data_IF_168275381301
#
_entry.id   IF_168275381301
#
_cell.length_a   1.000
_cell.length_b   1.000
_cell.length_c   1.000
_cell.angle_alpha   90.00
_cell.angle_beta   90.00
_cell.angle_gamma   90.00
#
_symmetry.space_group_name_H-M   'P 1'
#
loop_
_entity.id
_entity.type
_entity.pdbx_description
1 polymer ?
#
# COMPACT_ATOMS: atom_id res chain seq x y z
N UNK A 1 -33.89 -19.53 -45.94
CA UNK A 1 -34.62 -19.81 -44.52
C UNK A 1 -33.32 -19.53 -43.91
N UNK A 2 -33.20 -18.29 -42.82
CA UNK A 2 -32.28 -18.19 -41.86
C UNK A 2 -32.15 -19.05 -40.29
N UNK A 3 -30.90 -19.22 -40.27
CA UNK A 3 -30.62 -20.09 -39.10
C UNK A 3 -30.96 -19.06 -37.94
N UNK A 4 -32.02 -19.18 -37.24
CA UNK A 4 -31.92 -19.03 -36.05
C UNK A 4 -30.85 -19.39 -34.95
N UNK A 5 -30.11 -18.99 -34.33
CA UNK A 5 -29.14 -19.55 -33.32
C UNK A 5 -29.68 -19.43 -32.42
N UNK A 6 -30.13 -20.57 -31.38
CA UNK A 6 -30.74 -21.02 -30.20
C UNK A 6 -29.83 -19.93 -29.15
N UNK A 7 -30.40 -19.80 -27.92
CA UNK A 7 -29.27 -18.58 -26.87
C UNK A 7 -28.75 -19.77 -26.39
N UNK A 8 -28.93 -21.33 -25.98
CA UNK A 8 -28.44 -22.90 -25.41
C UNK A 8 -26.98 -22.53 -26.36
N UNK A 9 -27.11 -23.01 -27.74
CA UNK A 9 -25.87 -22.90 -28.15
C UNK A 9 -24.82 -21.71 -28.39
N UNK A 10 -25.20 -20.28 -28.27
CA UNK A 10 -24.09 -19.09 -27.75
C UNK A 10 -23.54 -19.28 -26.75
N UNK A 11 -24.45 -19.84 -25.32
CA UNK A 11 -23.36 -20.08 -24.19
C UNK A 11 -22.30 -21.20 -24.53
N UNK A 12 -22.95 -22.30 -25.19
CA UNK A 12 -21.64 -23.02 -25.17
C UNK A 12 -20.25 -23.15 -25.75
N UNK A 13 -20.86 -22.23 -26.84
CA UNK A 13 -19.35 -21.82 -27.75
C UNK A 13 -18.85 -20.85 -26.94
N UNK A 14 -18.92 -20.05 -25.78
CA UNK A 14 -18.21 -18.82 -25.21
C UNK A 14 -17.63 -19.03 -24.19
N UNK A 15 -17.66 -20.53 -23.49
CA UNK A 15 -17.40 -21.31 -22.70
C UNK A 15 -15.47 -21.52 -22.82
N UNK A 16 -15.49 -22.11 -24.25
CA UNK A 16 -14.14 -22.13 -24.40
C UNK A 16 -13.28 -21.83 -24.64
N UNK A 17 -13.42 -20.08 -25.24
CA UNK A 17 -12.80 -18.77 -25.45
C UNK A 17 -12.76 -18.24 -24.64
N UNK A 18 -13.17 -17.98 -22.99
CA UNK A 18 -13.14 -17.63 -22.09
C UNK A 18 -12.42 -17.91 -21.49
N UNK A 19 -11.34 -18.93 -20.87
CA UNK A 19 -10.76 -19.63 -20.35
C UNK A 19 -9.06 -20.01 -20.81
N UNK A 20 -8.76 -19.41 -21.94
CA UNK A 20 -7.54 -19.78 -22.64
C UNK A 20 -6.73 -18.58 -22.77
N UNK A 21 -7.32 -17.28 -22.49
CA UNK A 21 -6.68 -16.08 -22.29
C UNK A 21 -6.47 -15.58 -21.16
N UNK A 22 -6.89 -15.67 -20.06
CA UNK A 22 -6.77 -14.96 -18.83
C UNK A 22 -5.12 -15.30 -18.61
N UNK A 23 -3.81 -15.83 -19.07
CA UNK A 23 -2.55 -16.09 -18.20
C UNK A 23 -1.75 -15.47 -18.60
N UNK A 24 -2.14 -14.55 -19.56
CA UNK A 24 -0.81 -13.47 -20.53
C UNK A 24 -0.39 -12.17 -19.77
N UNK A 25 -1.84 -11.39 -19.56
CA UNK A 25 -1.40 -9.90 -19.42
C UNK A 25 -2.68 -9.50 -17.93
N UNK A 26 -1.45 -9.18 -16.85
CA UNK A 26 -1.56 -7.75 -15.73
C UNK A 26 -2.11 -8.63 -14.33
N UNK A 27 -1.84 -10.58 -14.70
CA UNK A 27 -2.46 -10.85 -13.47
C UNK A 27 -1.32 -11.42 -12.76
N UNK A 28 -0.91 -10.66 -11.23
CA UNK A 28 0.00 -10.80 -10.50
C UNK A 28 -0.11 -11.40 -9.16
N UNK A 29 0.42 -11.67 -8.45
CA UNK A 29 0.22 -12.46 -7.06
C UNK A 29 0.75 -11.44 -6.19
N UNK A 30 0.25 -10.94 -5.01
CA UNK A 30 1.00 -10.46 -4.01
C UNK A 30 2.07 -11.24 -3.39
N UNK A 31 3.14 -10.02 -3.23
CA UNK A 31 4.34 -11.35 -2.06
C UNK A 31 3.72 -11.44 -0.79
N UNK A 32 4.28 -12.58 -0.09
CA UNK A 32 3.77 -12.88 1.33
C UNK A 32 2.44 -13.66 0.83
N UNK A 33 1.36 -13.22 0.98
CA UNK A 33 0.25 -13.00 0.96
C UNK A 33 -0.29 -14.35 -0.51
N UNK A 34 0.26 -13.92 -1.09
CA UNK A 34 -0.18 -14.55 -2.78
C UNK A 34 -1.12 -14.06 -3.13
N UNK A 35 -2.00 -13.25 -2.65
CA UNK A 35 -2.92 -12.68 -3.42
C UNK A 35 -2.86 -12.20 -4.88
N UNK A 36 -4.24 -12.75 -5.28
CA UNK A 36 -4.23 -12.62 -7.36
C UNK A 36 -4.59 -11.00 -7.30
N UNK A 37 -3.87 -10.42 -7.83
CA UNK A 37 -4.15 -8.85 -8.43
C UNK A 37 -4.17 -8.71 -10.08
N UNK A 38 -4.91 -7.64 -10.23
CA UNK A 38 -4.93 -7.18 -12.00
C UNK A 38 -4.19 -6.10 -11.77
N UNK A 39 -3.02 -6.09 -12.23
CA UNK A 39 -2.17 -4.96 -12.64
C UNK A 39 -1.58 -3.98 -14.01
N UNK A 40 -2.31 -3.26 -14.78
CA UNK A 40 -2.47 -2.71 -15.90
C UNK A 40 -1.36 -1.69 -16.17
N UNK A 41 -1.00 -1.31 -15.13
CA UNK A 41 -0.13 -0.17 -14.70
C UNK A 41 1.60 -1.29 -14.83
N UNK A 42 2.64 -1.00 -15.55
CA UNK A 42 3.73 -1.49 -15.09
C UNK A 42 4.57 -0.76 -14.01
N UNK A 43 4.77 -1.91 -13.23
CA UNK A 43 5.94 -1.35 -11.52
C UNK A 43 6.83 -0.39 -12.45
N UNK A 44 7.80 -0.24 -13.40
CA UNK A 44 8.30 1.14 -13.74
C UNK A 44 7.84 2.50 -14.00
N UNK A 45 6.47 2.21 -14.36
CA UNK A 45 5.84 3.76 -14.47
C UNK A 45 5.40 3.92 -13.07
N UNK A 46 5.08 2.90 -12.39
CA UNK A 46 4.24 3.10 -11.07
C UNK A 46 5.90 3.79 -10.06
N UNK A 47 6.95 3.43 -10.26
CA UNK A 47 8.19 3.95 -9.36
C UNK A 47 8.57 5.13 -10.18
N UNK A 48 8.46 5.27 -11.23
CA UNK A 48 8.66 7.03 -11.74
C UNK A 48 7.60 7.90 -11.35
N UNK A 49 6.37 7.59 -11.20
CA UNK A 49 5.29 7.66 -10.85
C UNK A 49 5.27 8.33 -8.71
N UNK A 50 6.24 7.39 -8.24
CA UNK A 50 6.46 7.63 -7.04
C UNK A 50 7.33 8.61 -6.78
N UNK A 51 8.45 8.39 -7.68
CA UNK A 51 9.69 9.45 -7.54
C UNK A 51 8.96 10.93 -7.98
N UNK A 52 8.11 10.65 -8.45
CA UNK A 52 8.33 12.69 -9.17
C UNK A 52 7.08 12.81 -7.97
N UNK A 53 6.22 12.55 -7.38
CA UNK A 53 5.19 12.91 -6.13
C UNK A 53 6.10 12.86 -5.12
N UNK A 54 7.20 11.88 -4.40
CA UNK A 54 8.31 12.19 -3.69
C UNK A 54 8.68 13.40 -3.72
N UNK A 55 9.36 13.87 -4.55
CA UNK A 55 9.79 15.26 -4.97
C UNK A 55 9.33 16.62 -4.89
N UNK A 56 7.75 16.18 -5.55
CA UNK A 56 7.07 17.50 -5.07
C UNK A 56 6.81 17.06 -3.73
N UNK A 57 6.26 16.06 -3.06
CA UNK A 57 6.61 16.53 -1.31
C UNK A 57 7.09 17.34 -0.95
N UNK A 58 8.44 16.90 -1.38
CA UNK A 58 10.00 17.50 -0.19
C UNK A 58 9.61 19.01 -0.88
N UNK A 59 9.07 19.24 -1.95
CA UNK A 59 9.33 20.64 -2.34
C UNK A 59 8.33 21.27 -1.53
N UNK A 60 7.26 20.81 -1.84
CA UNK A 60 5.97 21.44 -1.13
C UNK A 60 6.59 22.05 0.70
N UNK A 61 6.84 20.90 1.42
CA UNK A 61 6.65 20.42 2.45
C UNK A 61 7.86 21.07 3.39
N UNK A 62 8.09 21.44 4.18
CA UNK A 62 9.25 21.65 5.33
C UNK A 62 9.80 20.58 5.71
N UNK A 63 10.91 20.25 4.87
CA UNK A 63 11.74 19.06 6.33
C UNK A 63 12.02 19.12 7.74
N UNK A 64 11.87 18.28 8.26
CA UNK A 64 12.06 18.10 10.09
C UNK A 64 13.70 18.27 9.64
N UNK A 65 13.87 19.49 10.83
CA UNK A 65 15.45 19.31 11.17
C UNK A 65 15.57 19.04 12.30
N UNK A 66 14.24 17.73 13.17
CA UNK A 66 14.66 17.08 14.23
C UNK A 66 15.40 16.21 14.40
N UNK A 67 16.40 16.05 15.19
CA UNK A 67 17.76 14.95 15.04
C UNK A 67 16.88 13.30 15.32
N UNK A 68 16.25 13.61 16.41
CA UNK A 68 15.83 12.15 16.90
C UNK A 68 14.90 11.66 16.02
N UNK A 69 14.11 12.44 15.17
CA UNK A 69 12.96 11.82 14.49
C UNK A 69 13.49 11.29 12.83
N UNK A 70 14.67 12.25 12.72
CA UNK A 70 15.04 11.96 11.19
C UNK A 70 15.75 10.89 11.66
N UNK A 71 16.86 10.41 12.79
CA UNK A 71 17.31 9.15 13.16
C UNK A 71 16.67 7.89 13.01
N UNK A 72 15.39 8.04 13.94
CA UNK A 72 14.75 6.81 14.21
C UNK A 72 14.24 6.14 12.79
N UNK A 73 13.85 7.22 11.87
CA UNK A 73 12.95 6.90 10.73
C UNK A 73 14.05 6.19 10.05
N UNK A 74 14.97 7.24 9.70
CA UNK A 74 16.23 6.27 8.93
C UNK A 74 16.45 4.80 9.14
N UNK A 75 16.53 5.04 10.51
CA UNK A 75 17.43 3.53 11.42
C UNK A 75 16.12 2.41 11.13
N UNK A 76 15.00 2.93 11.72
CA UNK A 76 13.82 1.89 11.24
C UNK A 76 13.71 1.45 9.79
N UNK A 77 13.74 2.45 9.20
CA UNK A 77 13.65 2.02 7.42
C UNK A 77 14.34 1.43 7.09
N UNK A 78 16.01 1.70 6.92
CA UNK A 78 16.93 0.91 6.45
C UNK A 78 17.00 -1.09 7.13
N UNK A 79 16.37 -1.15 8.14
CA UNK A 79 16.60 -2.04 8.88
C UNK A 79 15.10 -3.09 8.10
N UNK A 80 14.10 -2.43 7.60
CA UNK A 80 13.02 -2.97 7.19
C UNK A 80 13.08 -3.03 5.76
N UNK A 81 13.71 -2.23 5.30
CA UNK A 81 13.99 -2.30 3.75
C UNK A 81 15.21 -3.62 3.62
N UNK A 82 16.06 -3.70 4.60
CA UNK A 82 17.14 -4.91 4.42
C UNK A 82 16.01 -6.42 4.96
N UNK A 83 14.91 -6.37 5.56
CA UNK A 83 14.61 -7.32 5.72
C UNK A 83 13.69 -7.85 4.81
N UNK A 84 13.20 -7.02 3.95
CA UNK A 84 12.56 -6.90 2.77
C UNK A 84 13.29 -7.35 1.35
N UNK A 85 14.35 -6.83 1.56
CA UNK A 85 15.41 -7.43 0.26
C UNK A 85 15.86 -8.84 0.75
N UNK A 86 15.70 -9.30 1.99
CA UNK A 86 16.38 -10.78 2.47
C UNK A 86 15.07 -11.69 1.60
N UNK A 87 13.95 -11.13 1.86
CA UNK A 87 13.03 -11.66 1.10
C UNK A 87 12.44 -11.61 -0.41
N UNK A 88 13.85 -10.87 -1.20
CA UNK A 88 13.62 -10.58 -2.54
C UNK A 88 12.30 -9.54 -3.08
N UNK A 89 11.94 -8.99 -2.00
CA UNK A 89 11.05 -7.82 -2.04
C UNK A 89 11.82 -6.54 -2.04
N UNK A 90 11.02 -5.81 -3.43
CA UNK A 90 11.58 -4.24 -3.38
C UNK A 90 12.68 -4.24 -3.51
N UNK A 91 13.20 -4.86 -4.24
CA UNK A 91 14.80 -5.11 -5.00
C UNK A 91 14.95 -4.10 -6.20
N UNK A 92 14.03 -3.59 -6.68
CA UNK A 92 14.38 -2.60 -7.50
C UNK A 92 13.82 -1.13 -7.08
N UNK A 93 13.43 -1.10 -5.69
CA UNK A 93 13.18 0.20 -4.77
C UNK A 93 14.85 0.77 -4.84
N UNK A 94 15.04 2.35 -4.57
CA UNK A 94 15.84 2.97 -4.01
C UNK A 94 15.17 3.62 -2.61
N UNK A 95 15.64 3.48 -1.62
CA UNK A 95 14.52 3.41 -0.83
C UNK A 95 15.29 4.95 -0.29
N UNK A 96 14.05 5.50 -0.04
CA UNK A 96 14.51 7.14 1.02
C UNK A 96 13.35 7.34 1.81
N UNK A 97 13.98 7.80 3.05
CA UNK A 97 13.52 8.46 4.45
C UNK A 97 13.32 9.64 4.53
N UNK A 98 12.27 10.06 4.52
CA UNK A 98 11.60 11.53 5.17
C UNK A 98 10.86 11.96 6.07
N UNK A 99 11.21 12.86 7.04
CA UNK A 99 10.67 13.34 8.10
C UNK A 99 9.79 14.87 7.55
N UNK A 100 8.55 14.94 7.50
CA UNK A 100 8.18 16.05 7.12
C UNK A 100 7.70 16.81 8.21
N UNK A 101 7.97 18.05 8.73
CA UNK A 101 7.87 19.19 9.96
C UNK A 101 6.30 19.20 9.90
N UNK A 102 5.39 18.88 10.47
CA UNK A 102 4.12 19.37 10.03
C UNK A 102 3.67 18.12 11.19
N UNK A 103 2.17 18.29 11.76
CA UNK A 103 1.84 17.60 13.05
C UNK A 103 0.63 17.12 12.78
N UNK A 104 0.34 16.85 11.19
CA UNK A 104 -0.53 16.05 10.80
C UNK A 104 0.12 14.07 10.80
N UNK A 105 -0.88 13.78 11.34
CA UNK A 105 -0.64 12.36 11.98
C UNK A 105 -0.65 11.24 10.28
N UNK A 106 0.47 11.46 9.69
CA UNK A 106 0.46 10.78 8.56
C UNK A 106 1.60 10.19 8.47
N UNK A 107 1.79 9.16 7.73
CA UNK A 107 2.83 8.49 6.97
C UNK A 107 1.98 7.88 5.29
N UNK A 108 3.15 7.59 4.81
CA UNK A 108 2.96 7.26 3.70
C UNK A 108 4.24 6.50 2.77
N UNK A 109 4.28 5.33 2.54
CA UNK A 109 5.58 4.77 1.59
C UNK A 109 4.84 5.00 -0.32
N UNK A 110 5.47 5.37 -0.90
CA UNK A 110 5.26 5.69 -2.77
C UNK A 110 6.43 4.50 -3.21
N UNK A 111 5.62 4.39 -4.92
CA UNK A 111 6.47 3.10 -5.44
C UNK A 111 7.68 3.41 -5.82
N UNK A 112 8.97 2.62 -5.44
CA UNK A 112 9.62 3.15 -5.36
C UNK A 112 10.92 3.06 -4.12
N UNK A 113 10.41 2.62 -2.90
CA UNK A 113 10.48 2.88 -1.81
C UNK A 113 10.77 4.43 -1.51
N UNK A 114 10.10 5.36 -1.31
CA UNK A 114 9.99 6.80 -0.96
C UNK A 114 9.03 6.96 0.15
N UNK A 115 9.48 6.85 1.40
CA UNK A 115 9.14 6.70 2.64
C UNK A 115 9.03 8.00 2.94
N UNK A 116 7.87 8.49 3.38
CA UNK A 116 7.17 10.07 4.62
C UNK A 116 6.71 9.77 5.54
N UNK A 117 7.22 10.51 6.75
CA UNK A 117 6.41 10.50 8.33
C UNK A 117 6.35 11.29 8.10
N UNK A 118 5.38 11.83 8.95
CA UNK A 118 4.81 13.42 9.81
C UNK A 118 5.22 13.40 10.77
N UNK A 119 5.71 14.38 11.38
CA UNK A 119 6.02 14.55 12.37
C UNK A 119 4.78 14.26 14.30
N UNK A 120 3.38 14.22 13.65
CA UNK A 120 2.32 14.34 14.13
C UNK A 120 2.00 12.91 14.39
N UNK A 121 2.63 12.24 13.65
CA UNK A 121 2.40 10.33 13.74
C UNK A 121 3.55 10.02 14.91
N UNK A 122 4.93 10.01 15.33
CA UNK A 122 5.63 10.33 16.08
C UNK A 122 5.42 9.78 17.45
N UNK A 123 4.68 10.50 17.81
CA UNK A 123 4.68 10.63 19.06
C UNK A 123 3.63 9.48 19.85
N UNK A 124 2.61 9.28 18.71
CA UNK A 124 1.64 7.93 18.64
C UNK A 124 1.87 6.92 18.79
N UNK A 125 3.27 6.92 17.56
CA UNK A 125 4.47 5.33 17.82
C UNK A 125 5.16 5.36 19.32
N UNK A 126 5.04 6.57 20.07
CA UNK A 126 5.85 6.38 21.31
C UNK A 126 6.79 5.29 21.43
N UNK A 127 7.59 4.86 20.46
CA UNK A 127 8.69 3.76 20.60
C UNK A 127 9.30 3.85 18.97
N UNK A 128 10.46 3.06 18.85
CA UNK A 128 11.17 2.83 17.34
C UNK A 128 10.56 1.68 17.21
N UNK A 129 9.84 0.46 18.02
CA UNK A 129 8.55 -0.39 17.32
C UNK A 129 7.12 0.12 17.03
N UNK A 130 6.85 0.91 17.60
CA UNK A 130 5.12 1.95 17.19
C UNK A 130 5.79 2.17 15.74
N UNK A 131 7.28 3.17 15.18
CA UNK A 131 7.38 3.76 14.24
C UNK A 131 7.46 2.40 13.49
N UNK A 132 8.27 1.18 13.57
CA UNK A 132 8.07 -0.05 12.52
C UNK A 132 7.14 -0.57 12.23
N UNK A 133 5.95 -0.34 12.87
CA UNK A 133 4.51 -1.09 12.93
C UNK A 133 4.10 -0.29 11.71
N UNK A 134 4.08 1.07 12.17
CA UNK A 134 3.56 2.23 10.76
C UNK A 134 3.92 2.00 9.92
N UNK A 135 5.72 2.28 9.45
CA UNK A 135 6.51 1.87 8.60
C UNK A 135 6.28 0.91 7.56
N UNK A 136 6.20 -0.43 8.00
CA UNK A 136 5.94 -1.78 7.77
C UNK A 136 4.56 -1.94 6.59
N UNK A 137 3.58 -0.91 7.86
CA UNK A 137 2.58 -1.05 6.93
C UNK A 137 2.65 -0.71 5.86
N UNK A 138 2.84 0.88 5.73
CA UNK A 138 3.49 1.43 4.35
C UNK A 138 3.87 1.14 3.44
N UNK A 139 5.61 0.31 3.79
CA UNK A 139 6.26 -0.39 2.94
C UNK A 139 5.54 -1.63 2.71
N UNK A 140 4.69 -2.50 3.27
CA UNK A 140 3.60 -3.20 2.55
C UNK A 140 2.55 -2.88 1.52
N UNK A 141 2.24 -1.72 1.44
CA UNK A 141 1.24 -1.41 0.22
C UNK A 141 2.12 -1.12 -0.89
N UNK A 142 3.36 -0.51 -0.60
CA UNK A 142 4.08 -0.68 -2.27
C UNK A 142 4.40 -1.60 -2.39
N UNK A 143 4.91 -2.84 -2.11
CA UNK A 143 5.29 -3.91 -1.93
C UNK A 143 4.30 -4.95 -2.69
N UNK A 144 3.22 -4.72 -2.03
CA UNK A 144 1.97 -5.51 -2.64
C UNK A 144 1.59 -4.98 -4.01
N UNK A 145 2.18 -3.35 -4.38
CA UNK A 145 1.37 -2.93 -5.10
C UNK A 145 0.19 -2.12 -5.55
N UNK A 146 -0.65 -1.96 -4.17
CA UNK A 146 -1.91 -1.37 -3.47
C UNK A 146 -2.21 -0.39 -4.08
N UNK A 147 -1.15 0.63 -5.01
CA UNK A 147 -1.51 1.88 -5.47
C UNK A 147 -1.18 1.14 -6.70
N UNK A 148 -0.55 0.74 -7.63
CA UNK A 148 -1.35 -0.21 -8.86
C UNK A 148 -2.24 -0.66 -8.86
N UNK A 149 -2.77 -1.60 -8.60
CA UNK A 149 -4.48 -2.08 -8.17
C UNK A 149 -5.45 -1.17 -8.83
N UNK A 150 -5.00 -0.19 -7.50
CA UNK A 150 -6.19 0.78 -7.49
C UNK A 150 -6.44 2.08 -8.63
N UNK A 151 -5.17 1.81 -9.31
CA UNK A 151 -5.23 2.68 -10.53
C UNK A 151 -5.76 1.71 -11.90
N UNK A 152 -5.44 0.15 -11.50
CA UNK A 152 -5.96 -0.28 -12.77
C UNK A 152 -7.40 -0.53 -12.69
N UNK A 153 -7.83 -0.78 -11.01
CA UNK A 153 -9.22 -0.57 -10.69
C UNK A 153 -9.99 0.51 -11.39
N UNK A 154 -9.57 1.89 -11.45
CA UNK A 154 -10.04 3.33 -11.96
C UNK A 154 -9.91 3.52 -13.22
N UNK A 155 -9.30 3.02 -14.13
CA UNK A 155 -9.01 2.42 -15.17
C UNK A 155 -10.20 1.48 -16.12
N UNK A 156 -10.55 0.43 -15.45
CA UNK A 156 -11.78 -0.54 -15.69
C UNK A 156 -13.00 0.63 -15.50
N UNK A 157 -13.83 1.28 -14.62
CA UNK A 157 -14.70 2.14 -14.26
C UNK A 157 -14.67 3.25 -15.25
N UNK A 158 -13.69 3.71 -15.34
CA UNK A 158 -13.10 5.24 -16.51
C UNK A 158 -13.66 4.15 -18.09
N UNK A 159 -12.75 3.23 -18.32
CA UNK A 159 -12.55 2.65 -19.73
C UNK A 159 -13.71 1.99 -19.74
N UNK A 160 -14.80 1.71 -18.84
CA UNK A 160 -16.19 1.26 -18.92
C UNK A 160 -17.06 2.34 -19.49
N UNK A 161 -16.91 3.44 -19.02
CA UNK A 161 -17.58 4.64 -19.04
C UNK A 161 -17.28 5.22 -20.35
N UNK A 162 -16.26 5.42 -20.77
CA UNK A 162 -15.92 5.79 -22.04
C UNK A 162 -16.07 4.66 -23.00
N UNK A 163 -16.47 3.72 -22.65
CA UNK A 163 -16.82 2.90 -23.89
C UNK A 163 -18.18 2.97 -23.89
N UNK A 164 -19.23 3.38 -23.31
CA UNK A 164 -20.68 3.30 -23.04
C UNK A 164 -21.18 4.34 -23.38
N UNK A 165 -20.22 5.91 -23.52
CA UNK A 165 -20.54 6.69 -24.20
C UNK A 165 -20.31 6.67 -25.91
N UNK A 166 -19.42 5.88 -25.76
CA UNK A 166 -18.30 5.71 -26.89
C UNK A 166 -19.55 5.04 -28.29
N UNK A 167 -20.54 3.64 -27.29
CA UNK A 167 -21.18 2.99 -28.05
C UNK A 167 -22.65 4.31 -28.52
N UNK A 168 -23.00 5.08 -27.02
CA UNK A 168 -23.70 6.02 -27.36
C UNK A 168 -23.93 6.99 -28.15
N UNK A 169 -22.35 7.18 -28.41
CA UNK A 169 -22.31 8.16 -29.51
C UNK A 169 -21.56 7.78 -31.04
N UNK A 170 -21.90 6.53 -30.87
CA UNK A 170 -21.37 6.09 -31.82
C UNK A 170 -19.52 6.08 -32.55
N UNK A 171 -19.41 6.34 -31.41
CA UNK A 171 -17.99 6.49 -32.01
C UNK A 171 -16.79 5.35 -31.47
N UNK A 172 -15.61 5.37 -31.82
CA UNK A 172 -14.02 4.70 -31.11
C UNK A 172 -13.74 5.54 -29.83
N UNK A 173 -13.65 4.13 -28.71
CA UNK A 173 -12.72 4.75 -27.69
C UNK A 173 -11.44 5.29 -28.15
N UNK A 174 -11.03 7.15 -27.42
CA UNK A 174 -9.78 7.25 -27.95
C UNK A 174 -9.07 6.38 -26.39
N UNK A 175 -8.44 5.55 -26.66
CA UNK A 175 -7.75 4.82 -25.43
C UNK A 175 -6.39 5.59 -24.82
N UNK A 176 -5.74 6.33 -25.66
CA UNK A 176 -4.53 7.11 -24.85
C UNK A 176 -5.35 8.38 -24.19
N UNK A 177 -6.27 8.99 -24.22
CA UNK A 177 -7.53 10.03 -23.52
C UNK A 177 -7.73 8.93 -22.08
N UNK A 178 -8.02 8.10 -22.54
CA UNK A 178 -8.54 7.06 -21.26
C UNK A 178 -7.09 7.04 -20.16
N UNK A 179 -6.30 6.37 -20.78
CA UNK A 179 -5.20 6.49 -19.87
C UNK A 179 -4.67 7.18 -19.57
N UNK A 180 -4.41 8.63 -20.19
CA UNK A 180 -4.03 10.12 -19.65
C UNK A 180 -5.24 10.87 -18.60
N UNK A 181 -6.45 10.35 -18.79
CA UNK A 181 -7.47 10.89 -17.76
C UNK A 181 -6.95 10.19 -16.48
N UNK A 182 -6.96 8.53 -16.43
CA UNK A 182 -6.54 7.94 -15.44
C UNK A 182 -5.15 8.33 -14.73
N UNK A 183 -4.52 8.66 -15.37
CA UNK A 183 -2.89 9.18 -14.88
C UNK A 183 -2.87 9.87 -14.03
N UNK A 184 -3.40 11.18 -14.92
CA UNK A 184 -3.56 12.88 -14.68
C UNK A 184 -4.63 12.60 -12.94
N UNK A 185 -5.40 11.57 -13.41
CA UNK A 185 -6.29 11.63 -11.85
C UNK A 185 -5.67 10.79 -10.51
N UNK A 186 -4.64 9.92 -11.05
CA UNK A 186 -3.89 8.69 -10.57
C UNK A 186 -3.21 9.43 -9.47
N UNK A 187 -1.83 10.45 -10.22
CA UNK A 187 -1.00 11.13 -9.67
C UNK A 187 -1.31 11.97 -8.67
N UNK A 188 -3.09 12.70 -8.96
CA UNK A 188 -3.52 13.79 -8.55
C UNK A 188 -4.34 13.34 -6.74
N UNK A 189 -4.78 12.09 -7.12
CA UNK A 189 -5.29 11.11 -6.68
C UNK A 189 -5.47 9.93 -5.88
N UNK A 190 -4.54 9.60 -6.58
CA UNK A 190 -4.14 7.94 -6.45
C UNK A 190 -3.58 7.19 -5.08
N UNK A 191 -2.86 8.46 -4.46
CA UNK A 191 -2.38 8.45 -3.10
C UNK A 191 -3.05 9.00 -2.12
N UNK A 192 -4.34 9.17 -2.68
CA UNK A 192 -5.49 9.85 -1.53
C UNK A 192 -6.87 9.25 -1.49
N UNK A 193 -6.61 8.18 -2.21
CA UNK A 193 -7.82 7.50 -2.07
C UNK A 193 -7.51 6.66 -0.91
N UNK A 194 -9.10 6.50 -0.23
CA UNK A 194 -8.67 5.26 0.62
C UNK A 194 -8.64 4.17 0.17
N UNK A 195 -7.39 2.69 0.89
CA UNK A 195 -7.44 1.99 0.80
C UNK A 195 -8.44 1.08 1.04
N UNK A 196 -9.39 0.07 0.07
CA UNK A 196 -10.01 -1.29 0.63
C UNK A 196 -9.54 -1.98 1.81
N UNK A 197 -10.47 -2.32 2.84
CA UNK A 197 -10.14 -3.22 3.61
C UNK A 197 -9.39 -4.60 3.42
N UNK A 198 -9.50 -4.80 2.72
CA UNK A 198 -8.70 -5.85 1.83
C UNK A 198 -6.89 -5.65 1.60
N UNK A 199 -6.92 -4.51 0.44
CA UNK A 199 -5.15 -3.89 0.90
C UNK A 199 -4.86 -3.86 2.76
N UNK A 200 -5.87 -3.31 3.49
CA UNK A 200 -5.39 -2.65 4.89
C UNK A 200 -5.01 -4.14 5.62
N UNK A 201 -6.12 -4.97 5.44
CA UNK A 201 -5.60 -6.62 6.21
C UNK A 201 -4.13 -7.12 5.67
N UNK A 202 -3.93 -6.77 4.03
CA UNK A 202 -2.84 -7.70 3.66
C UNK A 202 -1.67 -6.55 4.06
N UNK A 203 -1.66 -5.37 4.26
CA UNK A 203 -0.93 -4.51 4.75
C UNK A 203 -0.79 -5.13 6.18
N UNK A 204 -1.36 -5.06 7.05
CA UNK A 204 -1.24 -5.25 8.29
C UNK A 204 -0.31 -6.66 8.18
N UNK A 205 -1.04 -8.00 7.35
CA UNK A 205 -0.38 -9.11 7.99
C UNK A 205 1.46 -9.26 6.76
N UNK A 206 1.38 -9.12 5.85
CA UNK A 206 2.87 -8.44 5.54
C UNK A 206 3.63 -7.49 6.30
N UNK A 207 3.01 -6.51 6.15
CA UNK A 207 3.82 -5.31 7.54
C UNK A 207 4.13 -6.61 8.79
N UNK A 208 3.33 -6.83 9.52
CA UNK A 208 4.19 -7.79 10.85
C UNK A 208 4.60 -8.96 10.36
N UNK A 209 5.08 -9.42 9.84
CA UNK A 209 6.12 -10.40 8.88
C UNK A 209 7.26 -9.58 8.87
N UNK A 210 7.33 -8.22 7.87
CA UNK A 210 8.77 -7.99 7.41
C UNK A 210 8.82 -7.33 9.02
N UNK A 211 8.42 -6.63 9.93
CA UNK A 211 8.84 -6.06 11.14
C UNK A 211 9.36 -6.49 12.12
N UNK A 212 8.49 -8.03 12.67
CA UNK A 212 9.25 -9.31 12.96
C UNK A 212 10.50 -9.56 12.23
N UNK A 213 11.23 -10.28 11.32
CA UNK A 213 12.01 -10.17 10.43
C UNK A 213 12.85 -9.53 10.51
N UNK A 214 13.10 -8.30 10.46
CA UNK A 214 13.74 -7.36 10.90
C UNK A 214 13.88 -7.29 12.21
N UNK A 215 13.66 -7.57 13.20
CA UNK A 215 13.95 -7.72 14.67
C UNK A 215 13.14 -7.05 15.48
N UNK A 216 11.91 -6.38 15.03
CA UNK A 216 11.27 -5.89 15.71
C UNK A 216 9.72 -6.23 16.23
N UNK A 217 9.39 -5.86 18.22
CA UNK A 217 8.68 -6.93 18.34
C UNK A 217 7.41 -6.77 18.14
N UNK A 218 6.62 -8.17 17.42
CA UNK A 218 5.29 -7.91 16.66
C UNK A 218 3.87 -7.41 17.76
N UNK A 219 4.45 -7.61 18.96
CA UNK A 219 3.43 -7.24 20.35
C UNK A 219 2.95 -5.87 20.32
N UNK A 220 3.63 -4.98 19.23
CA UNK A 220 3.67 -3.22 19.49
C UNK A 220 2.25 -3.34 18.53
N UNK A 221 2.47 -3.95 17.76
CA UNK A 221 1.33 -4.01 16.57
C UNK A 221 -0.17 -3.77 16.89
N UNK A 222 -0.55 -4.54 17.67
CA UNK A 222 -1.71 -4.43 17.95
C UNK A 222 -1.83 -3.90 19.16
N UNK A 223 -1.18 -3.34 19.73
CA UNK A 223 -1.15 -2.07 21.09
C UNK A 223 -0.96 -0.66 20.11
N UNK A 224 -0.66 -0.46 19.04
CA UNK A 224 -0.21 0.80 18.07
C UNK A 224 -1.68 1.25 17.69
N UNK A 225 -2.51 0.10 16.96
CA UNK A 225 -3.98 0.25 16.44
C UNK A 225 -4.71 0.62 18.02
N UNK A 226 -4.49 -0.16 18.53
CA UNK A 226 -5.64 0.44 20.02
C UNK A 226 -5.42 1.91 20.46
N UNK A 227 -4.07 2.48 20.62
CA UNK A 227 -3.91 3.66 21.08
C UNK A 227 -4.07 4.50 20.19
N UNK A 228 -3.73 4.20 18.30
CA UNK A 228 -4.31 5.15 17.51
C UNK A 228 -5.72 5.31 17.39
N UNK A 229 -6.63 4.34 18.07
CA UNK A 229 -8.14 4.03 17.94
C UNK A 229 -8.75 5.10 19.30
N UNK A 230 -7.97 4.91 19.79
CA UNK A 230 -8.34 5.81 21.44
C UNK A 230 -7.96 6.98 21.43
N UNK A 231 -7.08 7.59 20.88
CA UNK A 231 -6.31 8.84 20.59
C UNK A 231 -7.44 9.79 19.88
N UNK A 232 -8.23 9.16 18.93
CA UNK A 232 -9.09 10.15 18.25
C UNK A 232 -10.73 10.14 18.48
N UNK A 233 -10.96 8.76 20.20
CA UNK A 233 -12.55 9.24 19.88
C UNK A 233 -12.85 10.25 20.06
N UNK A 234 -14.37 10.42 19.43
CA UNK A 234 -14.77 11.69 19.33
C UNK A 234 -14.48 12.91 18.37
N UNK A 235 -13.46 12.98 17.78
CA UNK A 235 -13.20 13.90 17.19
C UNK A 235 -12.79 13.32 15.45
N UNK A 236 -12.72 13.92 14.67
CA UNK A 236 -12.37 13.98 13.24
C UNK A 236 -11.17 13.21 12.97
N UNK A 237 -11.66 12.47 12.21
CA UNK A 237 -10.47 11.21 12.13
C UNK A 237 -9.61 11.93 11.25
N UNK A 238 -8.22 11.36 11.86
CA UNK A 238 -6.71 12.16 11.34
C UNK A 238 -6.79 11.70 9.95
N UNK A 239 -5.49 12.41 8.90
CA UNK A 239 -5.61 11.72 7.72
C UNK A 239 -5.11 10.37 7.78
N UNK A 240 -4.01 9.73 8.28
CA UNK A 240 -3.93 8.33 8.36
C UNK A 240 -5.04 7.64 7.94
N UNK A 241 -6.50 7.80 9.50
CA UNK A 241 -7.28 7.22 9.25
C UNK A 241 -8.11 7.13 8.24
N UNK A 242 -7.66 8.59 7.38
CA UNK A 242 -8.99 8.69 6.43
C UNK A 242 -8.41 8.02 5.16
N UNK A 243 -6.77 7.34 5.32
CA UNK A 243 -6.47 6.98 4.15
C UNK A 243 -6.45 5.28 4.22
N UNK A 244 -6.14 5.43 5.09
CA UNK A 244 -6.18 3.92 5.93
C UNK A 244 -7.24 3.22 7.02
N UNK A 245 -8.45 3.04 6.29
CA UNK A 245 -9.74 2.93 7.49
C UNK A 245 -8.97 1.90 8.59
N UNK A 246 -9.18 2.18 9.99
CA UNK A 246 -8.89 1.54 10.90
C UNK A 246 -10.63 1.20 11.22
N UNK A 247 -10.38 -0.44 11.58
CA UNK A 247 -11.50 -0.36 12.46
C UNK A 247 -11.02 -1.60 13.43
N UNK A 248 -12.00 -1.42 14.51
CA UNK A 248 -11.67 -2.55 15.91
C UNK A 248 -11.34 -4.26 15.62
N UNK A 249 -11.56 -4.62 14.33
CA UNK A 249 -10.80 -5.91 14.05
C UNK A 249 -9.36 -5.86 13.22
N UNK A 250 -9.09 -5.01 13.20
CA UNK A 250 -7.54 -5.01 13.24
C UNK A 250 -6.77 -5.68 14.00
N UNK A 251 -6.89 -4.44 15.21
CA UNK A 251 -6.21 -4.90 16.27
C UNK A 251 -6.02 -6.44 17.05
N UNK A 252 -7.18 -7.15 16.86
CA UNK A 252 -7.84 -8.72 16.43
C UNK A 252 -7.15 -9.44 15.85
N UNK A 253 -7.56 -9.04 14.49
CA UNK A 253 -6.88 -9.97 13.32
C UNK A 253 -5.27 -10.50 13.22
N UNK A 254 -4.39 -8.86 14.22
CA UNK A 254 -2.99 -8.63 14.39
C UNK A 254 -2.61 -10.12 15.53
N UNK A 255 -3.57 -9.82 16.61
CA UNK A 255 -2.94 -10.89 17.19
C UNK A 255 -2.97 -12.39 17.22
N UNK A 256 -4.03 -12.68 16.18
CA UNK A 256 -4.20 -13.83 15.14
C UNK A 256 -3.02 -14.33 14.78
N UNK A 257 -2.36 -13.49 14.09
CA UNK A 257 -0.77 -13.69 13.46
C UNK A 257 0.50 -13.51 14.27
N UNK A 258 0.08 -13.25 15.74
CA UNK A 258 1.27 -12.96 16.42
C UNK A 258 2.02 -14.32 16.83
N UNK A 259 1.59 -15.75 17.09
CA UNK A 259 2.26 -16.66 17.31
C UNK A 259 3.39 -16.80 16.49
N UNK A 260 3.08 -16.73 14.94
CA UNK A 260 4.12 -16.62 13.94
C UNK A 260 5.18 -15.88 13.64
N UNK A 261 4.40 -14.60 14.00
CA UNK A 261 5.58 -13.27 13.61
C UNK A 261 6.30 -13.31 14.93
N UNK A 262 6.05 -13.66 16.36
CA UNK A 262 6.68 -13.73 17.47
C UNK A 262 8.02 -14.72 17.02
N UNK A 263 7.57 -16.08 16.59
CA UNK A 263 8.48 -17.16 16.04
C UNK A 263 10.14 -16.48 15.05
N UNK A 264 9.44 -15.66 13.99
CA UNK A 264 10.04 -14.78 13.20
C UNK A 264 10.77 -13.89 13.83
N UNK A 265 10.18 -13.03 14.40
CA UNK A 265 11.01 -12.12 15.37
C UNK A 265 12.13 -13.15 16.45
N UNK A 266 11.86 -14.19 17.03
CA UNK A 266 13.44 -14.76 17.98
C UNK A 266 14.03 -15.50 16.69
N UNK A 267 13.89 -15.61 15.74
CA UNK A 267 14.46 -16.11 14.46
C UNK A 267 15.34 -15.13 14.09
N UNK A 268 15.28 -14.06 13.72
CA UNK A 268 15.71 -12.58 13.63
C UNK A 268 17.04 -12.11 14.32
N UNK A 269 18.20 -12.16 13.61
CA UNK A 269 19.46 -12.05 14.09
C UNK A 269 19.91 -10.93 15.36
N UNK A 270 19.36 -10.07 14.60
CA UNK A 270 18.90 -9.08 15.74
C UNK A 270 17.98 -8.27 16.58
N UNK A 271 17.94 -8.45 17.57
CA UNK A 271 16.30 -7.64 18.26
C UNK A 271 16.92 -5.80 18.44
N UNK A 272 15.54 -4.95 18.48
CA UNK A 272 15.86 -3.98 18.19
C UNK A 272 14.56 -3.08 19.16
N UNK A 273 14.85 -1.76 18.98
CA UNK A 273 13.56 -1.02 19.84
C UNK A 273 13.02 -1.08 21.14
N UNK A 274 13.88 -2.21 21.68
CA UNK A 274 13.56 -2.66 23.21
C UNK A 274 13.67 -1.39 24.12
N UNK A 275 12.86 -1.08 24.84
CA UNK A 275 12.85 0.32 25.91
C UNK A 275 12.89 1.18 25.27
N UNK A 276 13.40 1.86 23.65
CA UNK A 276 13.55 2.71 23.50
C UNK A 276 12.19 3.91 22.92
N UNK A 277 12.04 4.94 23.76
CA UNK A 277 10.84 5.83 23.44
C UNK A 277 11.48 6.91 23.12
N UNK A 278 10.77 7.47 21.73
CA UNK A 278 11.09 8.58 20.80
C UNK A 278 10.44 9.73 21.21
N UNK A 279 9.77 9.84 22.04
CA UNK A 279 9.14 11.06 22.94
C UNK A 279 10.10 11.84 23.86
#
# INVERSE_FOLDING_TARGET
>A
MPHQFDRREFITWMIPAGFGLCSCFGCRTTPITHRSQLLLVPESEEIQMGVASYNEVKTKNKISTNPKYNEVVGRVGQRLAEAARRQNLGTNFDWEFTVIADQTQNAFCLPGGKVAFYEGILPVCQNEAGVAVVMSHEISHALARHGGERMTQQLEVQGAGKIIQAIAQRKAPDKEQVFMSVYNTGTKYGFVLPYSRKHESEADEMGIHIMSQAGYDPNEAPKFWERFAASHSGQKPPEFQSTHPSDERRAAALRELLPQAIQEYQAAPNKYGVGVTIA
#
